data_IF_805087939691
#
_entry.id   IF_805087939691
#
_cell.length_a   1.000
_cell.length_b   1.000
_cell.length_c   1.000
_cell.angle_alpha   90.00
_cell.angle_beta   90.00
_cell.angle_gamma   90.00
#
_symmetry.space_group_name_H-M   'P 1'
#
loop_
_entity.id
_entity.type
_entity.pdbx_description
1 polymer ?
#
# COMPACT_ATOMS: atom_id res chain seq x y z
N UNK A 1 13.90 -11.27 -1.72
CA UNK A 1 13.17 -9.95 -2.05
C UNK A 1 11.84 -10.45 -2.86
N UNK A 2 10.78 -10.46 -2.65
CA UNK A 2 9.38 -10.43 -3.63
C UNK A 2 9.49 -9.13 -4.24
N UNK A 3 8.65 -9.66 -5.43
CA UNK A 3 8.70 -8.42 -6.37
C UNK A 3 7.66 -7.08 -5.64
N UNK A 4 6.89 -7.36 -4.52
CA UNK A 4 6.34 -6.52 -3.84
C UNK A 4 7.11 -5.57 -2.73
N UNK A 5 7.83 -6.41 -2.10
CA UNK A 5 9.65 -6.02 -1.41
C UNK A 5 10.43 -4.81 -2.28
N UNK A 6 10.30 -5.08 -3.50
CA UNK A 6 11.03 -4.27 -4.42
C UNK A 6 9.92 -3.00 -4.58
N UNK A 7 9.09 -2.83 -4.77
CA UNK A 7 8.00 -1.50 -5.35
C UNK A 7 7.79 -1.52 -4.18
N UNK A 8 7.78 -1.88 -2.87
CA UNK A 8 7.60 -0.89 -2.03
C UNK A 8 9.28 -0.29 -1.12
N UNK A 9 10.12 -0.91 -1.47
CA UNK A 9 11.54 -0.33 -1.08
C UNK A 9 11.75 1.07 -2.28
N UNK A 10 11.52 0.50 -3.63
CA UNK A 10 11.51 1.77 -4.70
C UNK A 10 10.67 3.09 -4.39
N UNK A 11 9.31 2.94 -3.73
CA UNK A 11 8.50 3.91 -3.41
C UNK A 11 9.15 4.59 -2.17
N UNK A 12 9.96 3.91 -1.23
CA UNK A 12 10.01 4.43 -0.22
C UNK A 12 11.43 5.35 0.04
N UNK A 13 12.31 4.37 -1.14
CA UNK A 13 13.31 5.78 -1.70
C UNK A 13 12.77 6.66 -2.32
N UNK A 14 11.99 6.80 -3.06
CA UNK A 14 11.56 7.51 -3.92
C UNK A 14 10.69 8.70 -3.21
N UNK A 15 9.77 8.52 -1.96
CA UNK A 15 9.31 9.01 -1.42
C UNK A 15 9.70 9.17 0.26
N UNK A 16 11.24 9.29 -0.40
CA UNK A 16 12.03 9.61 1.04
C UNK A 16 11.99 10.91 1.06
N UNK A 17 11.34 11.91 1.92
CA UNK A 17 10.67 13.25 2.47
C UNK A 17 12.63 13.49 3.03
N UNK A 18 12.97 14.69 2.66
CA UNK A 18 14.22 15.39 2.98
C UNK A 18 13.97 15.28 4.56
N UNK A 19 14.36 15.49 5.36
CA UNK A 19 14.43 15.24 7.36
C UNK A 19 13.63 16.40 7.57
N UNK A 20 13.46 18.08 6.43
CA UNK A 20 13.33 18.55 6.25
C UNK A 20 11.72 18.89 6.11
N UNK A 21 10.95 17.78 5.65
CA UNK A 21 9.81 17.85 5.50
C UNK A 21 9.40 18.17 3.66
N UNK A 22 11.01 18.01 2.98
CA UNK A 22 11.31 18.70 1.20
C UNK A 22 10.68 17.23 0.65
N UNK A 23 9.46 17.26 0.09
CA UNK A 23 9.51 15.96 -0.99
C UNK A 23 10.06 16.18 -1.92
N UNK A 24 10.99 16.25 -2.27
CA UNK A 24 12.36 16.18 -4.06
C UNK A 24 12.00 15.29 -4.85
N UNK A 25 10.59 14.49 -5.15
CA UNK A 25 10.11 13.66 -5.78
C UNK A 25 9.06 13.96 -6.57
N UNK A 26 8.56 14.70 -8.14
CA UNK A 26 7.74 14.49 -8.70
C UNK A 26 6.52 13.44 -7.78
N UNK A 27 5.39 14.68 -7.44
CA UNK A 27 4.31 13.77 -6.69
C UNK A 27 3.73 12.88 -7.54
N UNK A 28 3.64 13.18 -9.03
CA UNK A 28 2.69 12.38 -10.10
C UNK A 28 3.86 10.73 -10.00
N UNK A 29 5.14 10.99 -10.08
CA UNK A 29 5.67 9.50 -9.99
C UNK A 29 5.48 8.77 -8.88
N UNK A 30 5.10 9.46 -7.84
CA UNK A 30 5.03 9.18 -6.19
C UNK A 30 3.41 8.32 -6.53
N UNK A 31 2.52 9.08 -6.95
CA UNK A 31 1.41 8.55 -7.26
C UNK A 31 1.31 7.47 -7.69
N UNK A 32 2.30 7.58 -8.78
CA UNK A 32 2.35 6.22 -10.28
C UNK A 32 2.90 4.73 -9.56
N UNK A 33 4.24 4.74 -8.69
CA UNK A 33 4.30 3.67 -7.75
C UNK A 33 3.69 3.45 -6.89
N UNK A 34 2.39 4.42 -6.04
CA UNK A 34 1.62 3.86 -5.31
C UNK A 34 0.58 3.05 -5.86
N UNK A 35 -0.12 3.43 -6.85
CA UNK A 35 -0.85 2.93 -7.61
C UNK A 35 -0.62 0.81 -8.11
N UNK A 36 0.94 1.17 -8.47
CA UNK A 36 1.39 -0.06 -8.47
C UNK A 36 1.51 -1.45 -7.52
N UNK A 37 1.46 -0.65 -6.63
CA UNK A 37 1.90 -1.32 -5.31
C UNK A 37 0.85 -1.76 -4.60
N UNK A 38 -0.62 -1.08 -4.96
CA UNK A 38 -2.00 -1.36 -4.50
C UNK A 38 -2.59 -2.22 -5.28
N UNK A 39 -1.81 -2.77 -6.53
CA UNK A 39 -2.81 -3.39 -7.43
C UNK A 39 -2.34 -4.98 -7.23
N UNK A 40 -0.55 -4.61 -6.61
CA UNK A 40 -0.12 -5.77 -6.31
C UNK A 40 -0.65 -6.64 -5.14
N UNK A 41 -0.63 -6.01 -4.34
CA UNK A 41 -1.18 -6.23 -2.40
C UNK A 41 -2.76 -6.56 -2.96
N UNK A 42 -3.59 -5.84 -3.68
CA UNK A 42 -5.03 -6.53 -4.27
C UNK A 42 -4.58 -7.88 -4.61
N UNK A 43 -4.21 -8.23 -5.70
CA UNK A 43 -3.66 -9.08 -6.97
C UNK A 43 -3.42 -10.63 -5.40
N UNK A 44 -2.33 -9.91 -4.54
CA UNK A 44 -1.43 -10.98 -3.76
C UNK A 44 -2.83 -11.24 -2.40
N UNK A 45 -3.82 -10.38 -1.75
CA UNK A 45 -4.71 -11.16 -0.91
C UNK A 45 -6.07 -11.76 -1.70
N UNK A 46 -6.13 -11.11 -3.00
CA UNK A 46 -7.11 -12.22 -3.22
C UNK A 46 -6.49 -13.58 -3.44
N UNK A 47 -5.18 -13.87 -4.08
CA UNK A 47 -4.82 -15.01 -4.47
C UNK A 47 -4.59 -16.03 -2.95
N UNK A 48 -4.58 -14.96 -2.22
CA UNK A 48 -4.51 -15.21 -0.74
C UNK A 48 -5.62 -16.15 -0.03
N UNK A 49 -6.95 -15.66 -1.21
CA UNK A 49 -8.48 -16.16 -0.32
C UNK A 49 -8.53 -14.69 0.82
N UNK A 50 -8.33 -13.89 0.52
CA UNK A 50 -8.91 -12.39 1.57
C UNK A 50 -9.78 -11.73 0.28
N UNK A 51 -11.21 -11.93 0.74
CA UNK A 51 -12.10 -10.60 0.55
C UNK A 51 -12.50 -9.24 0.61
N UNK A 52 -12.40 -8.70 -0.43
CA UNK A 52 -13.27 -7.50 -0.24
C UNK A 52 -14.28 -7.18 0.48
N UNK A 53 -14.23 -6.77 1.72
CA UNK A 53 -15.47 -6.84 2.66
C UNK A 53 -15.98 -5.37 3.22
N UNK A 54 -15.37 -4.02 2.93
CA UNK A 54 -15.91 -2.88 2.76
C UNK A 54 -14.91 -1.96 1.34
N UNK A 55 -15.65 -1.08 1.31
CA UNK A 55 -15.33 0.40 0.43
C UNK A 55 -15.61 1.47 0.95
N UNK A 56 -15.19 2.26 1.09
CA UNK A 56 -15.02 3.13 1.69
C UNK A 56 -14.92 4.77 0.43
N UNK A 57 -15.92 5.37 0.13
CA UNK A 57 -15.60 6.54 -0.92
C UNK A 57 -14.77 6.37 -2.06
N UNK A 58 -14.52 5.12 -2.74
CA UNK A 58 -13.37 4.71 -3.37
C UNK A 58 -11.71 5.32 -2.60
N UNK A 59 -11.58 5.16 -1.72
CA UNK A 59 -10.54 5.94 -0.86
C UNK A 59 -10.21 4.67 -0.18
N UNK A 60 -10.53 3.96 0.62
CA UNK A 60 -10.18 2.69 1.11
C UNK A 60 -10.90 1.42 0.88
N UNK A 61 -10.26 0.32 1.07
CA UNK A 61 -10.75 -1.46 0.74
C UNK A 61 -10.64 -1.82 1.93
N UNK A 62 -11.45 -2.39 2.34
CA UNK A 62 -11.04 -3.25 3.89
C UNK A 62 -10.87 -4.99 2.89
N UNK A 63 -10.25 -5.88 3.42
CA UNK A 63 -9.63 -7.11 2.77
C UNK A 63 -9.94 -8.15 3.80
N UNK A 64 -10.88 -8.92 4.39
CA UNK A 64 -11.06 -10.00 5.53
C UNK A 64 -10.48 -11.12 5.20
N UNK A 65 -10.08 -11.75 5.75
CA UNK A 65 -9.61 -13.86 6.15
C UNK A 65 -10.46 -13.75 7.55
N UNK A 66 -11.37 -14.05 7.73
CA UNK A 66 -11.96 -15.30 9.14
C UNK A 66 -11.69 -13.77 10.18
N UNK A 67 -10.88 -14.34 11.18
CA UNK A 67 -11.44 -12.83 12.03
C UNK A 67 -10.42 -11.44 11.76
N UNK A 68 -9.44 -11.70 10.51
CA UNK A 68 -8.27 -10.67 10.43
C UNK A 68 -8.96 -9.54 8.73
N UNK A 69 -8.40 -8.49 9.18
CA UNK A 69 -8.70 -7.12 8.33
C UNK A 69 -7.65 -6.52 8.15
N UNK A 70 -7.54 -6.06 6.79
CA UNK A 70 -6.16 -5.43 6.34
C UNK A 70 -6.86 -4.02 5.76
N UNK A 71 -6.68 -3.13 5.98
CA UNK A 71 -7.29 -1.93 5.29
C UNK A 71 -6.04 -1.06 3.68
N UNK A 72 -6.73 -1.35 2.94
CA UNK A 72 -5.89 -0.79 1.87
C UNK A 72 -6.00 0.46 1.33
N UNK A 73 -5.18 1.29 1.75
CA UNK A 73 -5.77 2.85 0.92
C UNK A 73 -5.49 2.98 -0.38
N UNK A 74 -6.61 3.00 -1.25
CA UNK A 74 -6.90 3.24 -3.09
C UNK A 74 -6.41 4.73 -2.73
N UNK A 75 -6.21 5.93 -2.56
CA UNK A 75 -5.95 7.39 -2.49
C UNK A 75 -4.72 7.40 -2.18
N UNK A 76 -4.02 7.73 -2.72
CA UNK A 76 -2.24 8.22 -3.53
C UNK A 76 -2.17 9.32 -2.14
N UNK A 77 -3.29 10.25 -2.25
CA UNK A 77 -2.76 11.49 -1.30
C UNK A 77 -3.32 12.13 -0.05
N UNK A 78 -3.20 10.65 0.61
CA UNK A 78 -3.07 10.32 2.44
C UNK A 78 -1.82 10.57 3.00
N UNK A 79 -1.54 11.73 3.73
CA UNK A 79 -0.77 11.73 5.04
C UNK A 79 -0.51 10.31 5.92
N UNK A 80 -1.40 9.38 6.00
CA UNK A 80 -0.81 8.17 6.48
C UNK A 80 -0.79 6.80 5.92
N UNK A 81 -0.84 7.43 4.63
CA UNK A 81 -0.29 6.12 3.61
C UNK A 81 0.48 5.29 4.14
N UNK A 82 2.01 5.79 4.31
CA UNK A 82 3.08 5.01 5.20
C UNK A 82 2.73 3.74 5.87
N UNK A 83 2.03 4.44 6.80
CA UNK A 83 1.54 3.65 7.62
C UNK A 83 1.19 2.10 7.63
N UNK A 84 -0.58 2.41 7.26
CA UNK A 84 -1.56 1.38 7.05
C UNK A 84 -0.73 0.53 5.69
N UNK A 85 0.03 0.74 4.90
CA UNK A 85 0.31 0.41 3.72
C UNK A 85 1.45 -0.63 4.54
N UNK A 86 2.57 -0.19 5.71
CA UNK A 86 3.10 -1.00 5.99
C UNK A 86 2.79 -2.53 7.15
N UNK A 87 1.40 -1.68 8.17
CA UNK A 87 0.16 -3.23 8.03
C UNK A 87 0.02 -4.10 6.96
N UNK A 88 -0.58 -3.51 6.17
CA UNK A 88 -0.92 -4.69 4.81
C UNK A 88 0.15 -5.12 4.52
N UNK A 89 1.33 -4.93 4.52
CA UNK A 89 2.39 -5.38 3.66
C UNK A 89 3.45 -6.64 4.96
N UNK A 90 3.28 -5.82 6.24
CA UNK A 90 3.06 -6.86 7.58
C UNK A 90 2.43 -8.63 7.61
N UNK A 91 1.37 -8.28 6.82
CA UNK A 91 0.68 -9.23 7.17
C UNK A 91 0.32 -10.29 5.37
N UNK A 92 1.44 -9.51 4.47
CA UNK A 92 1.64 -10.28 3.51
C UNK A 92 2.74 -11.22 3.85
N UNK A 93 3.60 -10.39 4.26
CA UNK A 93 5.09 -10.83 4.33
C UNK A 93 5.58 -12.08 5.64
N UNK A 94 4.62 -12.32 6.68
CA UNK A 94 4.53 -12.70 7.76
C UNK A 94 3.10 -13.78 7.89
N UNK A 95 3.26 -14.55 6.68
CA UNK A 95 2.74 -15.61 6.58
C UNK A 95 2.79 -16.81 8.10
#
# INVERSE_FOLDING_TARGET
MTELEILALRLACKARIERDGTVTVPLDDVITLRRVLIDEMTRKLTAMGWTESAREDGRVVMYSKGDRGVWLLLNPTFADWGIRMSEAIRELIWR
#
